data_IF_667373732022
#
_entry.id   IF_667373732022
#
_cell.length_a   1.000
_cell.length_b   1.000
_cell.length_c   1.000
_cell.angle_alpha   90.00
_cell.angle_beta   90.00
_cell.angle_gamma   90.00
#
_symmetry.space_group_name_H-M   'P 1'
#
loop_
_entity.id
_entity.type
_entity.pdbx_description
1 polymer ?
#
# COMPACT_ATOMS: atom_id res chain seq x y z
N UNK A 1 -12.66 11.69 -13.96
CA UNK A 1 -12.67 10.52 -12.44
C UNK A 1 -12.99 10.91 -11.45
N UNK A 2 -14.36 10.61 -10.52
CA UNK A 2 -14.40 11.51 -9.53
C UNK A 2 -13.58 10.85 -8.14
N UNK A 3 -13.46 11.41 -6.91
CA UNK A 3 -12.59 11.02 -5.80
C UNK A 3 -12.68 9.83 -5.16
N UNK A 4 -13.89 9.55 -5.37
CA UNK A 4 -14.61 7.92 -4.97
C UNK A 4 -14.19 6.47 -6.28
N UNK A 5 -14.25 7.02 -7.24
CA UNK A 5 -13.73 6.19 -8.45
C UNK A 5 -12.11 6.09 -7.78
N UNK A 6 -11.31 6.75 -7.72
CA UNK A 6 -9.82 7.19 -7.67
C UNK A 6 -9.83 5.92 -6.60
N UNK A 7 -10.34 6.20 -5.63
CA UNK A 7 -10.34 5.61 -4.42
C UNK A 7 -10.43 3.97 -4.09
N UNK A 8 -11.30 3.83 -5.01
CA UNK A 8 -11.40 2.36 -5.47
C UNK A 8 -10.70 1.48 -6.38
N UNK A 9 -10.36 2.29 -7.30
CA UNK A 9 -9.30 1.50 -8.04
C UNK A 9 -7.66 1.52 -6.84
N UNK A 10 -7.78 2.93 -6.09
CA UNK A 10 -6.73 2.61 -4.93
C UNK A 10 -6.74 1.70 -3.94
N UNK A 11 -8.20 0.89 -3.42
CA UNK A 11 -8.63 -0.06 -3.07
C UNK A 11 -7.77 -1.11 -3.37
N UNK A 12 -8.58 -1.31 -5.01
CA UNK A 12 -8.35 -2.60 -5.87
C UNK A 12 -6.84 -2.68 -5.83
N UNK A 13 -5.98 -2.39 -6.32
CA UNK A 13 -4.71 -2.27 -6.60
C UNK A 13 -4.06 -2.59 -5.45
N UNK A 14 -4.21 -1.94 -4.04
CA UNK A 14 -3.60 -2.61 -2.59
C UNK A 14 -4.66 -3.92 -2.72
N UNK A 15 -5.35 -4.15 -3.19
CA UNK A 15 -5.67 -5.90 -2.85
C UNK A 15 -5.12 -6.50 -3.49
N UNK A 16 -4.56 -6.39 -4.61
CA UNK A 16 -3.94 -6.66 -5.72
C UNK A 16 -2.31 -6.97 -5.33
N UNK A 17 -1.62 -6.37 -4.92
CA UNK A 17 -0.83 -6.23 -4.06
C UNK A 17 -0.43 -7.24 -2.48
N UNK A 18 -1.72 -7.08 -1.83
CA UNK A 18 -1.22 -8.02 -0.88
C UNK A 18 -1.78 -9.48 -0.86
N UNK A 19 -2.49 -9.67 -2.04
CA UNK A 19 -2.31 -11.57 -2.43
C UNK A 19 -1.10 -11.66 -2.79
N UNK A 20 -0.45 -10.70 -3.93
CA UNK A 20 0.80 -11.21 -4.54
C UNK A 20 2.00 -11.19 -3.39
N UNK A 21 1.78 -10.29 -2.66
CA UNK A 21 2.70 -10.51 -1.30
C UNK A 21 2.24 -11.67 -0.51
N UNK A 22 1.28 -12.39 -0.41
CA UNK A 22 0.72 -13.27 0.43
C UNK A 22 1.34 -14.86 -0.43
N UNK A 23 1.14 -14.61 -1.36
CA UNK A 23 1.52 -15.80 -2.40
C UNK A 23 3.09 -15.87 -2.60
N UNK A 24 3.80 -14.51 -2.88
CA UNK A 24 5.43 -14.62 -3.23
C UNK A 24 6.15 -15.30 -1.58
N UNK A 25 5.44 -14.29 -0.22
CA UNK A 25 6.31 -14.18 0.61
C UNK A 25 4.95 -14.47 1.98
N UNK A 26 4.80 -15.40 1.95
CA UNK A 26 3.71 -15.78 2.67
C UNK A 26 3.42 -14.76 3.78
N UNK A 27 2.89 -13.73 3.71
CA UNK A 27 2.85 -12.65 4.44
C UNK A 27 1.33 -12.00 3.92
N UNK A 28 0.69 -11.73 4.93
CA UNK A 28 -0.81 -11.76 5.07
C UNK A 28 -0.52 -10.01 5.27
N UNK A 29 -1.06 -9.17 4.17
CA UNK A 29 -1.02 -7.64 4.31
C UNK A 29 -2.38 -7.05 3.93
N UNK A 30 -2.80 -6.52 5.35
CA UNK A 30 -4.18 -5.91 5.83
C UNK A 30 -3.88 -3.89 5.61
N UNK A 31 -4.63 -3.30 4.46
CA UNK A 31 -4.48 -1.59 4.37
C UNK A 31 -5.98 -1.23 5.52
N UNK A 32 -4.98 -0.19 5.97
CA UNK A 32 -6.26 0.60 6.95
C UNK A 32 -6.79 1.76 5.62
N UNK A 33 -8.08 2.29 5.89
CA UNK A 33 -8.93 3.14 4.76
C UNK A 33 -7.93 4.28 4.77
N UNK A 34 -7.59 4.69 5.85
CA UNK A 34 -6.24 6.16 6.08
C UNK A 34 -5.56 5.64 4.94
N UNK A 35 -5.01 4.57 4.84
CA UNK A 35 -3.69 4.26 3.44
C UNK A 35 -4.22 4.16 2.38
N UNK A 36 -5.48 3.81 2.20
CA UNK A 36 -6.20 3.83 1.13
C UNK A 36 -6.59 5.65 0.31
N UNK A 37 -7.04 6.06 1.29
CA UNK A 37 -7.43 7.53 1.19
C UNK A 37 -6.00 8.56 0.53
N UNK A 38 -4.75 8.04 1.75
CA UNK A 38 -3.57 8.83 0.92
C UNK A 38 -3.05 7.84 0.06
N UNK A 39 -2.64 6.95 -0.69
CA UNK A 39 -2.43 6.15 -2.07
C UNK A 39 -3.56 6.83 -3.22
N UNK A 40 -4.69 6.98 -2.82
CA UNK A 40 -5.44 7.49 -3.84
C UNK A 40 -5.57 9.31 -3.81
N UNK A 41 -5.21 10.34 -3.22
CA UNK A 41 -4.53 11.52 -3.01
C UNK A 41 -3.53 11.59 -3.57
N UNK A 42 -1.91 10.55 -3.28
CA UNK A 42 -0.80 10.93 -3.66
C UNK A 42 -0.52 10.36 -5.72
N UNK A 43 -1.76 8.95 -5.66
CA UNK A 43 -1.62 8.84 -6.78
C UNK A 43 -1.92 8.98 -8.17
N UNK A 44 -3.20 10.54 -7.31
CA UNK A 44 -4.02 11.01 -8.76
C UNK A 44 -3.16 11.84 -9.10
N UNK A 45 -2.85 11.62 -10.36
CA UNK A 45 -2.67 13.18 -11.15
C UNK A 45 -3.63 13.55 -12.08
N UNK A 46 -4.44 15.08 -12.68
CA UNK A 46 -5.07 15.58 -13.18
C UNK A 46 -5.05 14.91 -14.90
N UNK A 47 -3.58 15.39 -14.58
CA UNK A 47 -3.29 15.12 -16.38
C UNK A 47 -2.97 14.00 -16.88
N UNK A 48 -2.31 13.02 -16.09
CA UNK A 48 -2.16 11.35 -15.92
C UNK A 48 -2.69 10.55 -15.77
N UNK A 49 -4.27 11.21 -15.22
CA UNK A 49 -5.37 9.93 -14.39
C UNK A 49 -4.36 8.91 -13.44
N UNK A 50 -4.77 7.81 -13.70
CA UNK A 50 -4.81 6.83 -12.48
C UNK A 50 -3.26 5.98 -12.64
N UNK A 51 -2.56 6.70 -13.66
CA UNK A 51 -1.17 5.57 -13.81
C UNK A 51 -0.08 5.99 -12.49
N UNK A 52 -0.47 7.51 -12.25
CA UNK A 52 0.51 7.64 -10.83
C UNK A 52 0.31 6.86 -9.66
N UNK A 53 -0.90 5.95 -9.82
CA UNK A 53 -1.43 5.16 -8.65
C UNK A 53 -0.18 3.82 -8.49
N UNK A 54 0.01 3.14 -9.66
CA UNK A 54 0.81 1.95 -9.44
C UNK A 54 2.19 2.27 -8.90
N UNK A 55 2.62 3.73 -9.13
CA UNK A 55 4.28 4.22 -9.05
C UNK A 55 3.95 4.50 -7.36
N UNK A 56 2.87 5.15 -6.59
CA UNK A 56 2.68 5.68 -5.29
C UNK A 56 2.89 4.12 -4.54
N UNK A 57 2.01 2.70 -4.94
CA UNK A 57 1.91 2.02 -4.42
C UNK A 57 3.18 1.34 -4.33
N UNK A 58 3.97 1.50 -5.29
CA UNK A 58 5.39 0.42 -5.55
C UNK A 58 6.23 1.58 -4.21
N UNK A 59 6.41 2.49 -4.82
CA UNK A 59 7.59 3.82 -3.50
C UNK A 59 6.57 3.55 -2.26
N UNK A 60 5.69 4.02 -1.76
CA UNK A 60 5.17 4.05 -0.64
C UNK A 60 5.25 2.69 -0.03
N UNK A 61 4.58 1.86 -0.90
CA UNK A 61 4.44 0.07 0.21
C UNK A 61 5.12 -1.12 0.01
N UNK A 62 5.47 -1.09 -1.24
CA UNK A 62 6.84 -2.17 -1.60
C UNK A 62 7.61 -1.98 -0.81
N UNK A 63 8.97 -1.18 -1.11
CA UNK A 63 9.84 -0.56 -0.96
C UNK A 63 10.09 -0.21 0.75
N UNK A 64 8.91 0.16 1.32
CA UNK A 64 9.23 0.00 2.70
C UNK A 64 8.96 -1.12 3.13
N UNK A 65 7.88 -2.55 2.44
CA UNK A 65 7.77 -3.72 3.39
C UNK A 65 9.20 -4.13 2.92
N UNK A 66 10.08 -4.09 1.80
CA UNK A 66 11.19 -4.72 1.35
C UNK A 66 12.36 -4.23 2.56
N UNK A 67 12.38 -2.70 2.96
CA UNK A 67 13.12 -2.36 4.39
C UNK A 67 12.59 -3.47 5.45
N UNK A 68 11.26 -3.28 5.67
CA UNK A 68 10.79 -4.15 7.07
C UNK A 68 11.74 -5.61 6.73
N UNK A 69 11.65 -6.22 5.95
CA UNK A 69 12.07 -7.72 5.75
C UNK A 69 13.36 -7.86 5.73
N UNK A 70 14.28 -6.60 5.34
CA UNK A 70 16.00 -6.31 4.97
C UNK A 70 15.99 -6.44 6.40
N UNK A 71 15.15 -5.76 7.32
CA UNK A 71 15.55 -5.17 9.18
C UNK A 71 15.06 -6.56 9.82
N UNK A 72 14.41 -7.35 9.18
CA UNK A 72 13.81 -8.99 9.85
C UNK A 72 13.07 -8.55 10.68
N UNK A 73 12.20 -7.30 10.99
CA UNK A 73 11.08 -6.92 11.85
C UNK A 73 9.58 -7.35 11.09
N UNK A 74 9.58 -7.78 9.70
CA UNK A 74 8.45 -8.74 9.16
C UNK A 74 8.83 -10.00 8.70
N UNK A 75 8.81 -11.11 9.01
CA UNK A 75 8.75 -12.13 8.41
C UNK A 75 7.70 -13.33 7.80
N UNK A 76 8.03 -14.08 7.06
CA UNK A 76 7.28 -15.23 6.48
C UNK A 76 6.43 -15.68 7.43
N UNK A 77 5.15 -15.83 6.98
CA UNK A 77 3.92 -16.38 7.91
C UNK A 77 3.35 -14.88 8.51
N UNK A 78 4.37 -13.69 8.82
CA UNK A 78 3.19 -12.63 9.76
C UNK A 78 2.04 -12.08 9.08
N UNK A 79 0.83 -11.51 10.01
CA UNK A 79 -0.29 -11.11 9.51
C UNK A 79 0.14 -9.11 10.16
N UNK A 80 0.28 -8.76 8.96
CA UNK A 80 0.62 -7.32 8.86
C UNK A 80 -0.27 -5.98 8.55
N UNK A 81 -0.62 -5.50 9.27
CA UNK A 81 -1.42 -3.92 9.20
C UNK A 81 -0.69 -3.08 8.88
N UNK A 82 -1.02 -2.16 7.57
CA UNK A 82 -0.23 -0.86 7.27
C UNK A 82 -0.97 0.19 7.39
N UNK A 83 -0.85 0.93 8.01
CA UNK A 83 -1.62 2.16 8.67
C UNK A 83 -0.56 3.65 8.43
N UNK A 84 -1.03 4.97 8.50
CA UNK A 84 -0.92 5.64 8.25
C UNK A 84 -0.11 6.48 9.86
N UNK A 85 1.60 6.54 9.40
CA UNK A 85 1.85 7.45 10.47
C UNK A 85 1.58 9.04 10.60
N UNK A 86 2.02 9.38 11.46
CA UNK A 86 1.43 10.67 11.97
C UNK A 86 2.21 11.64 11.15
N UNK A 87 3.44 10.98 10.60
CA UNK A 87 4.41 11.78 9.68
C UNK A 87 4.35 11.33 8.59
N UNK A 88 3.25 11.15 7.70
CA UNK A 88 2.85 10.83 6.55
C UNK A 88 3.57 9.92 5.72
N UNK A 89 4.08 8.77 6.71
CA UNK A 89 4.63 7.69 5.82
C UNK A 89 3.86 6.46 6.32
N UNK A 90 3.99 5.55 5.84
CA UNK A 90 3.35 3.73 5.90
C UNK A 90 3.91 3.57 6.51
N UNK A 91 3.36 2.98 7.98
CA UNK A 91 3.69 2.21 9.26
C UNK A 91 3.27 0.74 9.07
N UNK A 92 4.16 -0.27 9.61
CA UNK A 92 3.70 -1.60 9.28
C UNK A 92 3.48 -2.12 10.52
N UNK A 93 1.88 -2.44 10.91
CA UNK A 93 2.21 -3.13 13.10
C UNK A 93 1.54 -4.80 12.51
N UNK A 94 2.07 -5.28 13.45
CA UNK A 94 1.69 -7.23 13.67
C UNK A 94 0.69 -6.99 14.61
#
# INVERSE_FOLDING_TARGET
LSQEEIRKIAKLNLQKLAKQVLQSQQIELEFSEEVVDFIAKIGFDPVFGARPLRAAISQQIKDALARQLLEQKINHGDKVTVVLGRDGRVEFKK
#
